data_IF_886482060152
#
_entry.id   IF_886482060152
#
_cell.length_a   1.000
_cell.length_b   1.000
_cell.length_c   1.000
_cell.angle_alpha   90.00
_cell.angle_beta   90.00
_cell.angle_gamma   90.00
#
_symmetry.space_group_name_H-M   'P 1'
#
loop_
_entity.id
_entity.type
_entity.pdbx_description
1 polymer ?
#
# COMPACT_ATOMS: atom_id res chain seq x y z
N UNK A 1 -12.63 53.33 -18.06
CA UNK A 1 -11.38 52.40 -18.01
C UNK A 1 -12.09 51.20 -17.75
N UNK A 2 -12.06 50.43 -19.21
CA UNK A 2 -12.95 49.25 -19.62
C UNK A 2 -12.26 48.21 -18.62
N UNK A 3 -12.75 47.28 -18.15
CA UNK A 3 -12.18 45.71 -17.33
C UNK A 3 -12.04 45.25 -18.58
N UNK A 4 -10.59 44.99 -18.77
CA UNK A 4 -10.05 43.75 -19.44
C UNK A 4 -10.53 42.32 -18.58
N UNK A 5 -12.17 41.70 -19.42
CA UNK A 5 -12.17 40.60 -19.30
C UNK A 5 -11.83 39.25 -19.75
N UNK A 6 -10.60 39.41 -19.15
CA UNK A 6 -9.49 37.88 -19.84
C UNK A 6 -10.71 36.52 -20.07
N UNK A 7 -10.65 36.42 -20.77
CA UNK A 7 -11.37 34.93 -21.20
C UNK A 7 -10.82 33.93 -20.39
N UNK A 8 -11.51 33.36 -19.81
CA UNK A 8 -10.72 31.72 -18.85
C UNK A 8 -10.25 31.64 -20.36
N UNK A 9 -8.76 30.57 -20.23
CA UNK A 9 -7.91 30.51 -21.19
C UNK A 9 -7.56 29.36 -20.77
N UNK A 10 -7.98 28.23 -21.62
CA UNK A 10 -7.37 26.32 -20.89
C UNK A 10 -6.90 26.02 -21.85
N UNK A 11 -5.37 25.71 -21.66
CA UNK A 11 -4.21 25.68 -22.41
C UNK A 11 -4.06 24.09 -22.34
N UNK A 12 -4.52 23.21 -23.55
CA UNK A 12 -4.45 21.71 -23.83
C UNK A 12 -3.04 21.26 -24.03
N UNK A 13 -2.08 20.68 -23.61
CA UNK A 13 -0.89 20.31 -24.31
C UNK A 13 -0.96 19.30 -25.84
N UNK A 14 -0.23 19.00 -26.59
CA UNK A 14 -0.80 17.90 -27.38
C UNK A 14 -0.50 16.81 -27.40
N UNK A 15 -1.16 16.06 -27.18
CA UNK A 15 -1.26 14.35 -27.26
C UNK A 15 -2.41 14.11 -26.05
N UNK A 16 -2.56 15.14 -25.17
CA UNK A 16 -3.37 15.34 -24.10
C UNK A 16 -5.15 15.03 -24.44
N UNK A 17 -5.62 13.73 -24.05
CA UNK A 17 -7.24 13.08 -24.36
C UNK A 17 -7.90 13.32 -23.27
N UNK A 18 -9.16 14.08 -23.21
CA UNK A 18 -10.05 14.18 -22.65
C UNK A 18 -11.19 13.91 -22.81
N UNK A 19 -12.01 13.25 -21.81
CA UNK A 19 -13.19 12.67 -22.57
C UNK A 19 -13.75 12.23 -20.84
N UNK A 20 -15.20 12.39 -21.00
CA UNK A 20 -16.24 12.63 -20.42
C UNK A 20 -17.76 11.53 -20.00
N UNK A 21 -17.82 10.75 -19.01
CA UNK A 21 -18.38 9.28 -19.22
C UNK A 21 -19.87 9.85 -19.46
N UNK A 22 -20.92 8.90 -19.50
CA UNK A 22 -22.06 9.08 -19.24
C UNK A 22 -22.34 9.39 -17.56
N UNK A 23 -21.46 9.68 -16.67
CA UNK A 23 -21.83 10.02 -15.48
C UNK A 23 -21.70 11.22 -15.38
N UNK A 24 -21.05 12.18 -16.57
CA UNK A 24 -20.14 13.34 -16.28
C UNK A 24 -18.80 13.13 -15.70
N UNK A 25 -17.96 12.27 -15.38
CA UNK A 25 -16.82 11.80 -14.93
C UNK A 25 -15.69 12.17 -15.80
N UNK A 26 -14.96 13.16 -15.48
CA UNK A 26 -14.13 13.59 -16.25
C UNK A 26 -12.82 12.52 -16.36
N UNK A 27 -12.45 12.44 -17.17
CA UNK A 27 -11.01 11.52 -17.41
C UNK A 27 -9.81 11.87 -18.74
N UNK A 28 -8.39 12.58 -17.80
CA UNK A 28 -7.86 12.87 -18.45
C UNK A 28 -6.42 12.13 -18.36
N UNK A 29 -6.13 12.06 -19.90
CA UNK A 29 -4.72 11.17 -20.57
C UNK A 29 -3.72 12.10 -20.70
N UNK A 30 -2.34 12.76 -20.36
CA UNK A 30 -1.89 13.36 -20.99
C UNK A 30 0.05 13.15 -20.97
N UNK A 31 0.28 12.75 -21.97
CA UNK A 31 1.88 12.51 -21.59
C UNK A 31 2.66 12.89 -20.89
N UNK A 32 2.60 13.72 -20.55
CA UNK A 32 3.64 14.88 -19.44
C UNK A 32 2.62 15.15 -18.08
N UNK A 33 3.31 15.94 -17.55
CA UNK A 33 2.90 16.44 -16.20
C UNK A 33 1.79 16.83 -15.88
N UNK A 34 1.01 16.67 -15.21
CA UNK A 34 -0.24 16.95 -14.93
C UNK A 34 -0.17 17.47 -13.51
N UNK A 35 -0.78 19.01 -13.72
CA UNK A 35 -1.27 20.19 -12.34
C UNK A 35 -2.53 20.30 -12.30
N UNK A 36 -3.53 19.73 -11.06
CA UNK A 36 -4.42 19.91 -11.20
C UNK A 36 -4.76 20.94 -9.97
N UNK A 37 -5.29 21.93 -9.74
CA UNK A 37 -5.38 23.55 -9.65
C UNK A 37 -6.72 23.71 -8.68
N UNK A 38 -7.68 22.71 -9.78
CA UNK A 38 -9.04 23.39 -9.26
C UNK A 38 -9.67 21.90 -8.30
N UNK A 39 -10.57 21.56 -7.65
CA UNK A 39 -11.63 20.58 -7.23
C UNK A 39 -12.29 19.86 -8.20
N UNK A 40 -12.07 18.50 -7.94
CA UNK A 40 -13.19 17.88 -9.44
C UNK A 40 -13.28 15.91 -8.95
N UNK A 41 -14.28 16.08 -9.45
CA UNK A 41 -14.45 14.48 -9.82
C UNK A 41 -13.91 14.10 -10.79
N UNK A 42 -13.18 12.67 -11.03
CA UNK A 42 -12.20 12.33 -11.99
C UNK A 42 -12.15 10.69 -12.09
N UNK A 43 -12.79 10.32 -13.38
CA UNK A 43 -13.06 8.63 -13.82
C UNK A 43 -11.31 8.33 -13.40
N UNK A 44 -10.53 8.62 -14.42
CA UNK A 44 -9.04 8.25 -14.83
C UNK A 44 -8.68 9.47 -15.01
N UNK A 45 -7.55 9.59 -14.22
CA UNK A 45 -6.13 10.78 -14.15
C UNK A 45 -5.02 9.62 -14.85
N UNK A 46 -4.12 10.15 -15.56
CA UNK A 46 -2.91 9.26 -16.58
C UNK A 46 -2.22 10.21 -16.83
N UNK A 47 -0.71 10.02 -16.09
CA UNK A 47 0.54 11.04 -16.73
C UNK A 47 1.16 9.73 -17.01
N UNK A 48 1.26 9.51 -18.59
CA UNK A 48 1.69 8.38 -19.15
C UNK A 48 3.55 8.48 -19.08
N UNK A 49 4.03 9.73 -19.19
CA UNK A 49 5.35 9.62 -19.11
C UNK A 49 5.87 11.12 -18.01
N UNK A 50 5.07 11.50 -17.05
CA UNK A 50 5.71 12.19 -16.22
C UNK A 50 4.70 12.38 -14.68
N UNK A 51 4.63 13.23 -14.10
CA UNK A 51 4.19 13.42 -12.61
C UNK A 51 3.18 14.08 -12.73
N UNK A 52 1.92 13.75 -11.72
CA UNK A 52 0.92 14.36 -11.13
C UNK A 52 0.92 15.10 -9.75
N UNK A 53 0.85 16.52 -10.15
CA UNK A 53 0.59 17.32 -8.39
C UNK A 53 -0.75 18.13 -8.39
N UNK A 54 -1.22 17.72 -7.39
CA UNK A 54 -2.59 18.21 -6.83
C UNK A 54 -1.99 19.42 -5.76
N UNK A 55 -2.65 20.71 -6.19
CA UNK A 55 -2.31 21.63 -5.33
C UNK A 55 -2.98 21.89 -3.96
N UNK A 56 -2.53 22.74 -3.44
CA UNK A 56 -2.93 22.90 -1.63
C UNK A 56 -4.56 23.41 -1.66
N UNK A 57 -5.03 23.79 -2.60
CA UNK A 57 -6.02 24.34 -2.80
C UNK A 57 -7.34 23.61 -3.47
N UNK A 58 -6.57 21.98 -3.95
CA UNK A 58 -7.54 21.52 -4.55
C UNK A 58 -8.19 19.70 -4.26
N UNK A 59 -9.40 20.17 -4.20
CA UNK A 59 -9.97 18.32 -3.68
C UNK A 59 -10.21 17.83 -4.67
N UNK A 60 -9.63 16.41 -5.22
CA UNK A 60 -9.62 15.55 -6.35
C UNK A 60 -10.15 14.28 -5.53
N UNK A 61 -11.38 13.63 -6.40
CA UNK A 61 -11.64 12.87 -5.96
C UNK A 61 -11.85 11.60 -7.48
N UNK A 62 -10.71 10.79 -7.62
CA UNK A 62 -10.88 9.92 -8.51
C UNK A 62 -10.85 8.47 -8.43
N UNK A 63 -11.39 7.99 -9.62
CA UNK A 63 -11.76 6.76 -9.52
C UNK A 63 -10.21 5.79 -9.26
N UNK A 64 -9.44 6.08 -10.91
CA UNK A 64 -8.40 5.73 -10.73
C UNK A 64 -7.04 6.85 -10.89
N UNK A 65 -6.20 6.66 -10.21
CA UNK A 65 -5.01 7.84 -10.67
C UNK A 65 -4.05 6.91 -11.09
N UNK A 66 -2.93 7.45 -12.36
CA UNK A 66 -2.10 6.56 -12.43
C UNK A 66 -1.02 7.81 -12.97
N UNK A 67 0.70 7.68 -13.09
CA UNK A 67 1.35 8.00 -13.11
C UNK A 67 2.99 7.17 -12.93
N UNK A 68 3.75 7.61 -14.29
CA UNK A 68 5.11 6.74 -14.40
C UNK A 68 6.02 6.85 -13.44
N UNK A 69 5.82 8.61 -12.93
CA UNK A 69 6.67 9.10 -11.70
C UNK A 69 6.29 9.49 -10.51
N UNK A 70 6.48 10.50 -9.73
CA UNK A 70 5.66 11.00 -8.93
C UNK A 70 4.24 11.53 -8.44
N UNK A 71 3.63 10.74 -7.69
CA UNK A 71 2.22 11.51 -7.46
C UNK A 71 2.83 12.73 -6.32
N UNK A 72 2.39 14.18 -6.63
CA UNK A 72 2.65 14.94 -5.27
C UNK A 72 1.29 15.71 -4.45
N UNK A 73 0.93 15.57 -3.80
CA UNK A 73 -0.43 15.81 -3.19
C UNK A 73 -0.32 16.81 -2.08
N UNK A 74 -0.55 18.24 -2.45
CA UNK A 74 -0.65 19.26 -1.20
C UNK A 74 -2.07 19.34 -0.81
N UNK A 75 -2.60 19.17 -1.82
CA UNK A 75 -3.98 19.33 -1.23
C UNK A 75 -5.13 18.14 -0.66
N UNK A 76 -5.47 17.85 -1.38
CA UNK A 76 -6.60 16.69 -0.62
C UNK A 76 -7.08 15.42 -1.81
N UNK A 77 -6.61 14.53 -2.07
CA UNK A 77 -6.63 12.85 -2.53
C UNK A 77 -7.45 11.92 -2.02
N UNK A 78 -8.78 11.87 -2.95
CA UNK A 78 -8.84 10.50 -2.41
C UNK A 78 -9.17 9.66 -3.86
N UNK A 79 -8.74 8.45 -3.78
CA UNK A 79 -8.29 7.86 -5.08
C UNK A 79 -8.75 6.16 -4.76
N UNK A 80 -9.07 5.28 -5.66
CA UNK A 80 -9.81 3.85 -5.30
C UNK A 80 -8.50 3.13 -5.95
N UNK A 81 -7.52 3.53 -7.05
CA UNK A 81 -6.32 3.17 -7.09
C UNK A 81 -5.73 3.85 -7.67
N UNK A 82 -4.73 3.99 -6.65
CA UNK A 82 -3.22 4.57 -7.21
C UNK A 82 -2.19 3.51 -7.68
N UNK A 83 -1.94 4.30 -8.78
CA UNK A 83 -0.46 3.27 -9.61
C UNK A 83 0.52 4.92 -9.96
N UNK A 84 1.42 4.63 -8.89
CA UNK A 84 2.29 5.97 -9.32
C UNK A 84 3.82 5.38 -8.50
N UNK A 85 5.25 5.51 -8.97
CA UNK A 85 6.58 5.11 -8.92
C UNK A 85 6.66 5.59 -7.23
N UNK A 86 6.43 7.17 -7.70
CA UNK A 86 6.66 7.79 -6.10
C UNK A 86 5.30 8.27 -5.69
N UNK A 87 4.65 8.80 -4.21
CA UNK A 87 4.07 9.71 -3.84
C UNK A 87 4.21 10.59 -2.37
N UNK A 88 4.30 11.56 -2.60
CA UNK A 88 4.86 12.83 -1.75
C UNK A 88 4.02 13.37 -1.52
N UNK A 89 3.49 13.40 -0.08
CA UNK A 89 2.60 13.89 0.48
C UNK A 89 2.68 15.50 1.43
N UNK A 90 2.88 16.52 1.19
CA UNK A 90 3.09 17.47 2.01
C UNK A 90 2.18 17.69 3.42
N UNK A 91 2.88 18.31 4.53
CA UNK A 91 3.34 18.49 5.67
C UNK A 91 1.59 19.24 6.09
N UNK A 92 0.76 19.54 5.22
CA UNK A 92 -0.65 19.29 5.49
C UNK A 92 -1.70 18.80 4.34
N UNK A 93 -1.18 17.68 3.57
CA UNK A 93 -1.62 17.08 2.89
C UNK A 93 -2.25 15.98 3.33
N UNK A 94 -4.30 15.55 2.67
CA UNK A 94 -4.94 14.28 3.15
C UNK A 94 -5.45 13.34 1.90
N UNK A 95 -4.58 12.02 2.23
CA UNK A 95 -4.66 11.08 0.88
C UNK A 95 -5.07 10.05 1.55
N UNK A 96 -6.35 9.49 0.98
CA UNK A 96 -7.41 8.79 1.33
C UNK A 96 -7.14 7.47 0.08
N UNK A 97 -6.13 6.75 0.25
CA UNK A 97 -5.63 6.05 -1.51
C UNK A 97 -5.41 4.70 -1.51
N UNK A 98 -6.05 4.49 -2.21
CA UNK A 98 -5.42 2.45 -2.24
C UNK A 98 -4.65 2.38 -3.08
N UNK A 99 -3.49 1.70 -2.69
CA UNK A 99 -2.26 1.70 -3.59
C UNK A 99 -2.13 0.28 -3.89
N UNK A 100 -1.94 0.86 -5.26
CA UNK A 100 -1.37 -1.12 -5.78
C UNK A 100 -0.25 -1.35 -5.89
N UNK A 101 0.21 -0.10 -6.77
CA UNK A 101 1.61 -0.23 -6.89
C UNK A 101 2.24 1.08 -6.88
N UNK A 102 2.90 1.16 -5.91
CA UNK A 102 4.06 2.23 -5.60
C UNK A 102 5.22 1.69 -4.78
N UNK A 103 6.31 2.10 -5.14
CA UNK A 103 7.48 2.00 -4.76
C UNK A 103 8.22 2.74 -3.58
N UNK A 104 8.21 4.53 -3.47
CA UNK A 104 8.23 4.82 -2.75
C UNK A 104 7.17 5.88 -2.29
N UNK A 105 6.62 6.21 -0.93
CA UNK A 105 6.31 7.33 -0.12
C UNK A 105 6.49 8.36 0.85
N UNK A 106 6.28 9.56 0.46
CA UNK A 106 7.13 10.70 1.86
C UNK A 106 5.85 11.26 2.24
N UNK A 107 6.48 11.51 3.52
CA UNK A 107 5.11 11.79 4.06
C UNK A 107 5.28 13.10 5.21
N UNK A 108 4.73 14.36 4.62
CA UNK A 108 4.89 15.42 5.23
C UNK A 108 4.39 15.49 7.36
N UNK A 109 5.12 16.13 7.60
CA UNK A 109 5.07 15.77 9.18
C UNK A 109 3.26 15.74 9.77
N UNK A 110 2.16 16.35 9.36
CA UNK A 110 1.67 16.05 9.71
C UNK A 110 0.33 15.98 8.41
N UNK A 111 0.78 15.22 7.50
CA UNK A 111 -0.23 14.80 6.56
C UNK A 111 -0.47 13.04 6.94
N UNK A 112 -1.70 12.96 6.68
CA UNK A 112 -2.76 11.75 6.58
C UNK A 112 -2.29 10.67 5.33
N UNK A 113 -2.04 9.67 5.37
CA UNK A 113 -2.28 9.02 4.72
C UNK A 113 -3.16 7.51 4.71
N UNK A 114 -4.51 7.55 4.61
CA UNK A 114 -5.42 6.11 4.63
C UNK A 114 -5.50 5.42 3.39
N UNK A 115 -5.00 4.13 4.13
CA UNK A 115 -4.69 3.19 2.57
C UNK A 115 -5.36 1.85 2.87
N UNK A 116 -5.86 0.92 2.02
CA UNK A 116 -6.52 -0.34 2.49
C UNK A 116 -5.11 -1.01 1.75
N UNK A 117 -4.53 -1.38 2.79
CA UNK A 117 -3.17 -2.23 2.14
C UNK A 117 -3.84 -3.96 1.49
N UNK A 118 -3.35 -4.58 0.83
CA UNK A 118 -3.70 -5.74 0.33
C UNK A 118 -3.12 -7.19 0.84
N UNK A 119 -2.02 -6.27 1.68
CA UNK A 119 -1.07 -7.52 3.41
C UNK A 119 -0.53 -6.80 3.86
N UNK A 120 -0.17 -7.22 5.20
CA UNK A 120 0.46 -7.04 6.36
C UNK A 120 1.91 -6.58 5.95
N UNK A 121 2.27 -7.69 5.02
CA UNK A 121 3.09 -7.20 4.22
C UNK A 121 4.08 -6.25 3.38
N UNK A 122 2.75 -5.72 2.84
CA UNK A 122 3.11 -4.54 2.07
C UNK A 122 3.24 -3.60 2.90
N UNK A 123 2.56 -3.17 4.02
CA UNK A 123 2.36 -2.42 5.05
C UNK A 123 3.77 -2.15 5.94
N UNK A 124 4.42 -3.69 5.94
CA UNK A 124 5.41 -3.59 6.73
C UNK A 124 6.65 -3.37 5.86
N UNK A 125 6.71 -3.67 4.91
CA UNK A 125 7.73 -3.54 3.70
C UNK A 125 7.32 -1.78 3.60
N UNK A 126 6.78 -1.26 3.44
CA UNK A 126 6.54 0.28 3.14
C UNK A 126 7.08 0.43 4.43
N UNK A 127 6.70 0.43 5.92
CA UNK A 127 7.83 1.01 7.17
C UNK A 127 8.65 0.20 7.30
N UNK A 128 9.69 -0.70 7.00
CA UNK A 128 10.41 -0.93 6.58
C UNK A 128 11.43 -0.20 5.96
N UNK A 129 10.67 0.36 4.75
CA UNK A 129 11.77 1.13 3.65
C UNK A 129 11.81 2.40 4.54
N UNK A 130 10.92 2.96 4.92
CA UNK A 130 10.65 4.30 6.12
C UNK A 130 11.19 4.35 7.29
N UNK A 131 11.62 2.91 7.89
CA UNK A 131 11.87 2.65 9.67
C UNK A 131 13.41 4.35 9.46
N UNK A 132 13.89 4.83 9.01
CA UNK A 132 14.86 6.14 9.01
C UNK A 132 14.25 6.87 9.38
N UNK A 133 13.27 7.06 8.46
CA UNK A 133 12.06 8.38 8.52
C UNK A 133 11.21 8.47 9.60
N UNK A 134 10.31 7.59 9.97
CA UNK A 134 9.70 6.62 11.11
C UNK A 134 10.19 7.14 12.72
N UNK A 135 11.57 6.85 12.37
CA UNK A 135 12.49 7.35 13.80
C UNK A 135 12.11 8.66 13.92
N UNK A 136 12.18 9.55 13.11
CA UNK A 136 11.95 11.18 13.71
C UNK A 136 10.59 11.35 14.53
N UNK A 137 9.21 10.87 14.35
CA UNK A 137 8.20 10.80 14.34
C UNK A 137 7.81 10.31 15.94
N UNK A 138 7.48 11.53 16.68
CA UNK A 138 7.11 11.29 18.48
C UNK A 138 5.76 9.91 17.90
N UNK A 139 5.12 9.23 18.88
CA UNK A 139 4.28 8.45 19.11
C UNK A 139 4.43 7.11 18.76
N UNK A 140 3.53 6.34 19.48
CA UNK A 140 3.31 4.37 19.53
C UNK A 140 2.11 4.36 18.75
N UNK A 141 2.72 3.77 17.92
CA UNK A 141 1.27 2.70 17.19
C UNK A 141 0.32 2.40 18.33
N UNK A 142 -0.31 3.27 18.79
CA UNK A 142 -1.71 2.38 19.58
C UNK A 142 -2.66 1.74 18.76
N UNK A 143 -2.38 -0.18 19.21
CA UNK A 143 -3.38 -1.04 18.79
C UNK A 143 -4.51 -0.79 20.56
N UNK A 144 -5.37 -0.06 19.45
CA UNK A 144 -5.88 0.23 21.11
C UNK A 144 -7.30 0.75 20.85
N UNK A 145 -8.28 0.71 19.87
CA UNK A 145 -9.17 0.67 20.44
C UNK A 145 -10.09 -0.11 19.33
N UNK A 146 -11.14 -0.93 19.53
CA UNK A 146 -12.22 -1.32 18.55
C UNK A 146 -12.98 0.05 17.99
N UNK A 147 -13.71 0.34 16.83
CA UNK A 147 -14.26 1.11 16.79
C UNK A 147 -15.40 1.19 18.04
N UNK A 148 -15.95 2.71 17.99
CA UNK A 148 -16.91 2.52 19.21
C UNK A 148 -18.41 2.28 18.59
N UNK A 149 -18.73 0.93 19.32
CA UNK A 149 -19.71 0.53 19.32
C UNK A 149 -20.97 1.07 18.73
N UNK A 150 -21.92 0.71 17.57
CA UNK A 150 -22.77 1.88 16.54
C UNK A 150 -23.53 2.22 17.29
N UNK A 151 -23.80 3.65 16.74
CA UNK A 151 -24.66 4.36 17.07
C UNK A 151 -26.07 4.08 16.95
N UNK A 152 -26.63 3.74 18.13
CA UNK A 152 -28.25 3.05 17.97
C UNK A 152 -29.02 3.60 16.37
N UNK A 153 -29.12 2.82 15.46
CA UNK A 153 -29.87 3.43 14.56
C UNK A 153 -31.24 3.01 15.48
N UNK A 154 -32.31 4.02 15.52
CA UNK A 154 -33.98 4.44 16.07
C UNK A 154 -34.58 3.51 14.36
N UNK A 155 -35.46 2.36 15.12
CA UNK A 155 -36.32 1.54 14.27
C UNK A 155 -36.97 2.31 13.57
N UNK A 156 -36.43 1.61 12.00
CA UNK A 156 -37.37 1.81 10.75
C UNK A 156 -39.01 1.33 10.71
N UNK A 157 -39.67 2.23 10.35
CA UNK A 157 -40.75 1.41 10.61
C UNK A 157 -41.33 1.28 9.35
N UNK A 158 -42.27 -0.16 9.54
CA UNK A 158 -42.55 -0.77 8.55
C UNK A 158 -43.40 0.09 7.14
N UNK A 159 -42.84 -0.19 6.45
CA UNK A 159 -44.30 -0.11 5.42
C UNK A 159 -43.90 -0.89 4.29
N UNK A 160 -44.58 -0.79 2.66
CA UNK A 160 -45.15 -2.47 3.19
C UNK A 160 -43.95 -2.93 1.10
N UNK A 161 -43.89 -4.27 1.08
CA UNK A 161 -43.88 -5.13 -0.23
C UNK A 161 -45.00 -4.42 -1.40
N UNK A 162 -44.50 -4.94 -2.72
CA UNK A 162 -45.24 -5.28 -4.02
C UNK A 162 -44.99 -6.58 -4.18
N UNK A 163 -45.52 -7.53 -4.73
CA UNK A 163 -45.84 -8.86 -5.21
C UNK A 163 -45.08 -8.69 -6.59
N UNK A 164 -44.61 -9.82 -7.26
CA UNK A 164 -44.21 -10.79 -8.57
C UNK A 164 -44.80 -10.04 -9.42
N UNK A 165 -44.12 -10.47 -10.96
CA UNK A 165 -44.48 -10.75 -11.84
C UNK A 165 -43.17 -11.21 -12.75
N UNK A 166 -43.49 -12.52 -13.54
CA UNK A 166 -42.40 -13.17 -13.69
C UNK A 166 -41.86 -12.76 -15.37
N UNK A 167 -40.95 -12.67 -16.15
CA UNK A 167 -40.80 -14.09 -17.60
C UNK A 167 -39.07 -13.45 -17.25
N UNK A 168 -38.69 -14.79 -18.11
CA UNK A 168 -37.69 -15.46 -18.82
C UNK A 168 -37.39 -14.38 -19.79
N UNK A 169 -36.02 -14.26 -20.30
CA UNK A 169 -35.51 -15.26 -21.18
C UNK A 169 -33.57 -14.70 -21.78
N UNK A 170 -33.04 -15.73 -22.21
CA UNK A 170 -31.83 -15.77 -22.04
C UNK A 170 -30.93 -15.25 -22.62
N UNK A 171 -29.75 -14.44 -22.37
CA UNK A 171 -28.21 -15.19 -22.94
C UNK A 171 -26.98 -15.14 -22.45
N UNK A 172 -25.80 -15.63 -22.89
CA UNK A 172 -24.34 -15.63 -21.95
C UNK A 172 -23.88 -14.56 -22.08
N UNK A 173 -22.84 -14.17 -20.88
CA UNK A 173 -21.83 -13.70 -21.02
C UNK A 173 -20.72 -14.26 -19.93
N UNK A 174 -19.66 -14.68 -20.59
CA UNK A 174 -18.94 -15.83 -19.54
C UNK A 174 -18.12 -14.67 -18.80
N UNK A 175 -18.29 -15.52 -17.12
CA UNK A 175 -17.37 -15.19 -16.16
C UNK A 175 -15.82 -15.52 -16.81
N UNK A 176 -15.55 -14.48 -17.20
CA UNK A 176 -13.95 -13.96 -17.41
C UNK A 176 -13.12 -13.46 -16.34
N UNK A 177 -12.71 -14.79 -15.25
CA UNK A 177 -11.77 -14.81 -14.15
C UNK A 177 -10.88 -14.35 -14.91
N UNK A 178 -10.63 -12.76 -14.64
CA UNK A 178 -9.37 -12.37 -14.65
C UNK A 178 -8.20 -12.69 -13.90
N UNK A 179 -7.35 -13.17 -13.88
CA UNK A 179 -6.73 -13.99 -13.57
C UNK A 179 -5.85 -12.34 -12.71
N UNK A 180 -5.20 -12.23 -11.80
CA UNK A 180 -4.23 -11.26 -11.01
C UNK A 180 -3.26 -11.52 -11.86
N UNK A 181 -2.57 -10.87 -13.10
CA UNK A 181 -1.38 -11.10 -13.67
C UNK A 181 -0.06 -10.95 -12.63
N UNK A 182 0.07 -11.69 -11.89
CA UNK A 182 1.33 -11.86 -11.22
C UNK A 182 2.45 -11.42 -12.30
N UNK A 183 3.46 -10.32 -11.34
CA UNK A 183 4.40 -10.05 -11.87
C UNK A 183 5.68 -11.18 -12.05
N UNK A 184 5.52 -12.14 -13.81
CA UNK A 184 6.43 -12.58 -13.93
C UNK A 184 7.47 -11.69 -14.06
N UNK A 185 8.83 -12.07 -13.06
CA UNK A 185 9.82 -12.31 -12.57
C UNK A 185 10.60 -12.76 -11.44
N UNK A 186 9.68 -13.82 -11.21
CA UNK A 186 10.63 -14.58 -9.80
C UNK A 186 10.27 -16.00 -10.56
N UNK A 187 10.83 -16.40 -10.85
CA UNK A 187 11.03 -18.18 -11.38
C UNK A 187 11.13 -19.42 -9.81
N UNK A 188 9.43 -19.91 -10.14
CA UNK A 188 9.33 -21.41 -9.64
C UNK A 188 10.17 -21.26 -7.83
N UNK A 189 9.20 -21.81 -7.08
CA UNK A 189 9.74 -22.40 -6.06
C UNK A 189 9.35 -22.00 -4.33
N UNK A 190 7.76 -21.77 -3.89
CA UNK A 190 7.62 -21.23 -2.49
C UNK A 190 7.80 -20.26 -2.10
N UNK A 191 7.04 -19.32 -1.76
CA UNK A 191 7.22 -18.17 -0.99
C UNK A 191 7.60 -18.30 0.52
N UNK A 192 8.43 -17.64 0.82
CA UNK A 192 8.80 -17.52 2.33
C UNK A 192 7.50 -17.40 3.42
N UNK A 193 7.04 -18.42 4.10
CA UNK A 193 5.84 -18.07 5.17
C UNK A 193 5.92 -16.86 5.67
N UNK A 194 4.78 -16.60 5.88
CA UNK A 194 4.59 -14.92 6.03
C UNK A 194 5.82 -14.54 7.54
N UNK A 195 5.77 -15.40 8.49
CA UNK A 195 6.50 -15.02 9.57
C UNK A 195 7.70 -15.58 9.06
N UNK A 196 8.45 -15.95 8.42
CA UNK A 196 10.25 -16.03 7.95
C UNK A 196 10.54 -15.12 7.28
N UNK A 197 8.98 -14.85 6.46
CA UNK A 197 9.81 -13.59 5.83
C UNK A 197 9.60 -11.83 6.73
N UNK A 198 9.16 -11.67 7.99
CA UNK A 198 9.22 -10.51 8.68
C UNK A 198 10.28 -11.12 9.71
N UNK A 199 10.63 -12.56 10.20
CA UNK A 199 11.88 -12.53 10.90
C UNK A 199 13.34 -11.54 9.67
N UNK A 200 13.25 -12.25 8.04
CA UNK A 200 14.08 -11.75 7.41
C UNK A 200 14.21 -10.25 7.85
N UNK A 201 13.01 -9.80 7.49
CA UNK A 201 13.27 -7.97 7.66
C UNK A 201 13.73 -7.10 8.83
N UNK A 202 13.41 -7.71 9.86
CA UNK A 202 13.90 -7.33 11.01
C UNK A 202 15.87 -7.98 11.97
N UNK A 203 15.65 -8.99 11.05
CA UNK A 203 16.94 -9.06 10.90
C UNK A 203 18.26 -8.37 10.06
N UNK A 204 17.43 -8.24 8.98
CA UNK A 204 18.27 -7.17 7.78
C UNK A 204 18.25 -5.67 8.25
N UNK A 205 17.37 -5.28 8.92
CA UNK A 205 17.09 -4.33 9.61
C UNK A 205 18.45 -4.19 11.05
N UNK A 206 18.19 -5.55 11.95
CA UNK A 206 19.58 -5.00 12.75
C UNK A 206 20.84 -5.46 12.36
N UNK A 207 21.18 -5.99 12.04
CA UNK A 207 22.14 -6.22 11.04
C UNK A 207 23.06 -4.81 10.02
N UNK A 208 22.05 -3.94 10.33
CA UNK A 208 22.45 -2.52 9.76
C UNK A 208 22.40 -1.61 10.44
N UNK A 209 22.43 -1.87 11.93
CA UNK A 209 22.77 -0.50 13.50
C UNK A 209 23.97 -1.45 13.72
N UNK A 210 25.00 -0.95 13.84
CA UNK A 210 26.17 -1.10 14.40
C UNK A 210 26.37 -0.82 15.89
N UNK A 211 25.00 -1.50 16.55
CA UNK A 211 24.87 -1.88 18.32
C UNK A 211 25.43 -3.18 18.75
N UNK A 212 25.89 -3.92 17.62
CA UNK A 212 26.34 -5.43 18.17
C UNK A 212 27.91 -5.12 17.83
N UNK A 213 28.37 -6.46 18.76
CA UNK A 213 29.80 -6.81 18.82
C UNK A 213 30.19 -7.68 17.43
N UNK A 214 31.36 -7.73 16.81
CA UNK A 214 31.32 -8.36 15.52
C UNK A 214 30.82 -9.94 15.50
N UNK A 215 30.92 -10.54 16.29
CA UNK A 215 30.39 -11.82 16.63
C UNK A 215 28.70 -12.16 16.79
N UNK A 216 27.45 -11.02 16.80
CA UNK A 216 26.80 -11.20 17.07
C UNK A 216 26.30 -10.49 15.61
N UNK A 217 26.81 -9.53 15.00
CA UNK A 217 26.50 -9.19 13.32
C UNK A 217 26.88 -10.57 12.61
N UNK A 218 27.68 -11.23 12.77
CA UNK A 218 28.15 -12.53 11.88
C UNK A 218 27.04 -13.75 11.83
N UNK A 219 26.80 -13.79 13.22
CA UNK A 219 25.51 -14.37 13.54
C UNK A 219 23.92 -13.83 12.97
N UNK A 220 23.95 -12.87 12.40
CA UNK A 220 22.94 -12.08 12.16
C UNK A 220 22.62 -12.14 10.31
N UNK A 221 24.23 -12.09 10.59
CA UNK A 221 24.35 -12.11 8.50
C UNK A 221 24.21 -13.33 8.75
N UNK A 222 24.42 -14.51 8.93
CA UNK A 222 24.37 -16.14 8.80
C UNK A 222 22.71 -16.37 8.90
N UNK A 223 21.40 -16.01 9.48
CA UNK A 223 20.58 -15.87 9.86
C UNK A 223 19.95 -15.80 8.53
N UNK A 224 20.74 -14.19 8.09
CA UNK A 224 19.98 -13.35 6.84
C UNK A 224 20.02 -14.26 5.91
N UNK A 225 21.20 -15.04 5.57
CA UNK A 225 21.54 -15.82 4.38
C UNK A 225 20.88 -17.05 4.08
N UNK A 226 20.84 -17.90 5.64
CA UNK A 226 20.05 -19.24 5.51
C UNK A 226 18.54 -18.62 5.29
N UNK A 227 17.61 -17.38 5.70
CA UNK A 227 16.20 -17.11 5.24
C UNK A 227 16.51 -16.41 3.81
N UNK A 228 17.23 -15.71 3.27
CA UNK A 228 17.47 -15.55 1.62
C UNK A 228 17.71 -16.91 0.69
N UNK A 229 18.55 -17.55 1.23
CA UNK A 229 18.78 -18.85 0.63
C UNK A 229 17.52 -20.26 0.83
N UNK A 230 16.77 -19.67 1.38
CA UNK A 230 15.63 -20.64 1.51
C UNK A 230 16.13 -21.97 2.32
N UNK A 231 17.46 -22.07 3.30
CA UNK A 231 17.87 -22.86 3.53
C UNK A 231 17.07 -23.43 4.97
N UNK A 232 15.56 -23.32 4.64
CA UNK A 232 14.32 -23.56 6.11
C UNK A 232 14.87 -25.23 6.82
N UNK A 233 15.76 -25.89 6.54
CA UNK A 233 16.14 -27.61 7.29
C UNK A 233 17.31 -27.04 8.28
N UNK A 234 18.06 -26.08 7.78
CA UNK A 234 19.30 -25.92 8.84
C UNK A 234 18.94 -24.69 9.72
N UNK A 235 18.14 -23.40 8.98
CA UNK A 235 17.56 -22.38 9.83
C UNK A 235 16.87 -23.47 11.09
N UNK A 236 16.31 -24.97 11.13
CA UNK A 236 15.44 -25.01 12.20
C UNK A 236 15.81 -25.71 12.72
N UNK A 237 17.01 -26.35 12.43
CA UNK A 237 17.75 -26.67 13.69
C UNK A 237 18.50 -25.63 14.40
N UNK A 238 19.23 -24.98 13.80
CA UNK A 238 20.30 -23.63 14.18
C UNK A 238 19.56 -22.62 14.18
N UNK A 239 19.18 -21.96 14.49
CA UNK A 239 18.37 -20.96 14.84
C UNK A 239 17.94 -20.45 16.34
N UNK A 240 17.73 -21.67 17.29
CA UNK A 240 18.17 -21.05 18.48
C UNK A 240 19.80 -21.09 19.14
N UNK A 241 20.26 -22.09 18.36
CA UNK A 241 22.00 -22.12 18.91
C UNK A 241 22.42 -20.76 18.49
N UNK A 242 22.22 -20.41 16.99
CA UNK A 242 22.58 -18.86 16.55
C UNK A 242 22.13 -17.93 17.16
N UNK A 243 21.14 -17.71 17.67
CA UNK A 243 20.58 -16.57 18.53
C UNK A 243 21.08 -16.69 19.85
N UNK A 244 20.53 -17.55 20.48
CA UNK A 244 21.48 -17.66 21.43
C UNK A 244 23.12 -17.69 21.85
N UNK A 245 23.85 -17.36 20.74
CA UNK A 245 25.11 -16.37 20.92
C UNK A 245 24.84 -15.13 20.74
N UNK A 246 23.90 -14.38 20.74
CA UNK A 246 23.71 -12.69 20.64
C UNK A 246 24.01 -12.69 22.12
N UNK A 247 24.88 -11.73 22.08
CA UNK A 247 25.24 -11.03 23.55
C UNK A 247 23.65 -9.75 23.49
N UNK A 248 22.78 -9.75 24.63
CA UNK A 248 22.15 -9.06 24.80
C UNK A 248 20.71 -8.82 23.24
N UNK A 249 20.29 -9.49 22.92
CA UNK A 249 19.09 -9.12 21.82
C UNK A 249 18.24 -7.97 22.20
N UNK A 250 18.46 -7.42 20.77
CA UNK A 250 17.30 -6.18 20.87
C UNK A 250 16.19 -6.31 20.73
N UNK A 251 15.25 -5.54 21.10
CA UNK A 251 13.65 -5.55 20.34
C UNK A 251 13.01 -6.34 19.39
N UNK A 252 13.97 -6.18 17.98
CA UNK A 252 13.51 -6.88 16.72
C UNK A 252 14.47 -8.05 16.62
N UNK A 253 15.28 -8.47 17.16
CA UNK A 253 15.95 -9.91 17.16
C UNK A 253 14.87 -10.44 18.15
N UNK A 254 14.90 -10.35 19.06
CA UNK A 254 13.80 -10.80 19.79
C UNK A 254 12.32 -11.24 19.06
N UNK A 255 12.26 -10.46 18.46
CA UNK A 255 10.90 -10.55 17.61
C UNK A 255 11.08 -11.34 16.58
N UNK A 256 12.02 -11.47 15.87
CA UNK A 256 12.52 -12.22 14.82
C UNK A 256 12.60 -13.82 15.47
N UNK A 257 12.97 -13.92 16.67
CA UNK A 257 13.17 -15.43 17.12
C UNK A 257 11.53 -15.62 17.33
N UNK A 258 11.02 -15.59 17.90
CA UNK A 258 9.26 -15.64 17.75
C UNK A 258 8.63 -16.02 16.83
N UNK A 259 8.71 -15.31 15.79
CA UNK A 259 8.28 -15.02 14.53
C UNK A 259 9.17 -16.59 14.18
N UNK A 260 10.06 -16.87 13.97
CA UNK A 260 11.10 -18.03 13.67
C UNK A 260 10.44 -19.56 14.19
N UNK A 261 10.50 -19.13 15.81
CA UNK A 261 9.76 -20.06 16.56
C UNK A 261 8.45 -20.71 16.24
N UNK A 262 7.40 -19.78 15.62
CA UNK A 262 5.57 -19.64 15.79
C UNK A 262 5.97 -20.58 14.15
N UNK A 263 6.81 -19.89 13.14
CA UNK A 263 6.97 -20.78 11.65
C UNK A 263 7.34 -22.17 11.81
N UNK A 264 7.71 -22.72 12.85
CA UNK A 264 8.15 -24.07 13.21
C UNK A 264 7.79 -24.58 14.18
N UNK A 265 6.40 -23.89 14.57
CA UNK A 265 6.14 -24.81 15.77
C UNK A 265 4.41 -24.86 15.19
N UNK A 266 4.19 -24.51 13.76
CA UNK A 266 2.85 -24.65 13.09
C UNK A 266 3.34 -26.13 12.21
N UNK A 267 3.06 -27.38 12.35
CA UNK A 267 2.96 -28.78 11.67
C UNK A 267 2.11 -28.04 10.31
N UNK A 268 2.53 -28.12 9.54
CA UNK A 268 1.41 -28.18 8.22
C UNK A 268 0.35 -28.92 8.23
N UNK A 269 -0.70 -27.25 8.66
CA UNK A 269 -2.01 -27.81 8.38
C UNK A 269 -2.99 -28.10 6.74
N UNK A 270 -1.85 -28.28 6.37
CA UNK A 270 -2.50 -28.43 4.56
C UNK A 270 -2.06 -29.33 4.04
N UNK A 271 -1.30 -30.37 4.90
CA UNK A 271 -1.31 -31.78 4.63
C UNK A 271 -2.28 -33.08 5.60
N UNK A 272 -3.54 -32.56 5.73
CA UNK A 272 -4.66 -33.02 6.10
C UNK A 272 -5.98 -32.78 5.45
N UNK A 273 -5.96 -32.20 4.52
CA UNK A 273 -7.17 -32.29 3.78
C UNK A 273 -6.96 -33.73 2.79
N UNK A 274 -7.24 -34.84 2.85
CA UNK A 274 -7.42 -35.88 2.37
C UNK A 274 -8.11 -35.89 0.90
#
# INVERSE_FOLDING_TARGET
MSKNDSAPTMIIPSGTEIQIDVHGQLSVRTPGNLVIQNSGHYGEIESVGGSIRIEANAEVEAVSLRCAETCYVQGSLTAWRVKARAIHLEDSAQARIVLQETEAIDIGKNAQLVGNFSSEKELFLLFSRFAQQLRSLPFYFDRGTPPPAQLEQPPAAEEPAPEDDRRDDASGSGTVRVAPLTSRVLEEGRELPDELFFALVLLERETKNDSYGATSIRVLEELVKLLKERDLETLRHTHRTLLGRIVEPGPDVRRAHELIERAFRQPDAEAVAG
#
